data_IF_764256730657
#
_entry.id   IF_764256730657
#
_cell.length_a   1.000
_cell.length_b   1.000
_cell.length_c   1.000
_cell.angle_alpha   90.00
_cell.angle_beta   90.00
_cell.angle_gamma   90.00
#
_symmetry.space_group_name_H-M   'P 1'
#
loop_
_entity.id
_entity.type
_entity.pdbx_description
1 polymer ?
#
# COMPACT_ATOMS: atom_id res chain seq x y z
N UNK A 1 70.00 50.38 1.64
CA UNK A 1 70.16 49.65 -0.01
C UNK A 1 69.84 48.07 0.35
N UNK A 2 70.94 47.80 1.37
CA UNK A 2 70.75 46.27 1.86
C UNK A 2 69.69 45.77 2.23
N UNK A 3 68.65 46.44 3.04
CA UNK A 3 67.55 46.34 3.38
C UNK A 3 66.52 45.93 2.54
N UNK A 4 66.20 46.73 1.02
CA UNK A 4 65.38 46.74 0.14
C UNK A 4 65.77 45.29 -0.83
N UNK A 5 67.20 45.03 -1.00
CA UNK A 5 67.38 43.76 -1.62
C UNK A 5 67.12 42.32 -0.60
N UNK A 6 66.76 42.72 0.59
CA UNK A 6 66.72 41.53 1.52
C UNK A 6 64.86 41.21 1.39
N UNK A 7 64.25 42.38 1.50
CA UNK A 7 62.96 42.27 1.40
C UNK A 7 62.47 41.76 0.17
N UNK A 8 63.01 41.99 -1.42
CA UNK A 8 62.59 41.52 -2.34
C UNK A 8 62.85 39.91 -2.51
N UNK A 9 63.74 39.42 -1.70
CA UNK A 9 64.01 37.74 -1.88
C UNK A 9 62.96 37.41 -1.14
N UNK A 10 62.81 38.20 0.29
CA UNK A 10 61.55 37.51 0.69
C UNK A 10 60.26 37.64 0.06
N UNK A 11 60.04 37.99 -0.95
CA UNK A 11 58.36 38.31 -1.43
C UNK A 11 58.90 37.26 -2.69
N UNK A 12 59.67 37.04 -3.21
CA UNK A 12 60.18 36.18 -4.20
C UNK A 12 59.92 34.72 -3.95
N UNK A 13 60.31 34.54 -2.72
CA UNK A 13 60.47 32.85 -1.67
C UNK A 13 58.66 33.16 -1.22
N UNK A 14 57.66 34.05 -1.09
CA UNK A 14 56.39 34.04 -0.74
C UNK A 14 55.25 33.81 -2.49
N UNK A 15 56.02 34.30 -3.45
CA UNK A 15 55.91 34.13 -4.55
C UNK A 15 55.46 32.69 -5.14
N UNK A 16 56.62 32.13 -4.98
CA UNK A 16 57.18 30.57 -4.96
C UNK A 16 56.13 29.69 -4.34
N UNK A 17 56.06 30.15 -3.42
CA UNK A 17 55.32 29.34 -2.04
C UNK A 17 53.91 29.67 -2.54
N UNK A 18 53.27 30.78 -2.73
CA UNK A 18 51.82 30.88 -3.41
C UNK A 18 51.84 29.94 -5.03
N UNK A 19 52.38 29.96 -5.39
CA UNK A 19 52.68 29.45 -6.77
C UNK A 19 53.02 28.06 -6.41
N UNK A 20 53.44 27.12 -5.52
CA UNK A 20 53.34 25.81 -4.92
C UNK A 20 51.65 25.17 -4.54
N UNK A 21 51.42 26.47 -4.14
CA UNK A 21 50.41 26.47 -3.06
C UNK A 21 48.68 26.34 -4.47
N UNK A 22 49.01 27.51 -5.27
CA UNK A 22 47.71 27.17 -6.84
C UNK A 22 48.13 25.93 -7.30
N UNK A 23 49.58 24.89 -7.71
CA UNK A 23 49.63 23.90 -8.22
C UNK A 23 48.65 22.96 -7.52
N UNK A 24 48.94 22.76 -6.06
CA UNK A 24 48.29 22.01 -5.41
C UNK A 24 46.61 22.13 -4.91
N UNK A 25 46.42 23.13 -4.74
CA UNK A 25 44.39 23.71 -5.18
C UNK A 25 44.41 23.31 -6.95
N UNK A 26 45.15 23.89 -7.71
CA UNK A 26 44.58 22.84 -9.39
C UNK A 26 44.42 21.75 -8.79
N UNK A 27 45.40 20.76 -9.06
CA UNK A 27 45.40 19.58 -8.60
C UNK A 27 44.06 18.45 -7.44
N UNK A 28 44.27 19.35 -6.41
CA UNK A 28 42.93 19.56 -5.63
C UNK A 28 41.73 19.36 -6.15
N UNK A 29 41.53 20.41 -6.64
CA UNK A 29 39.81 20.79 -8.03
C UNK A 29 39.82 19.72 -8.97
N UNK A 30 40.93 19.67 -9.91
CA UNK A 30 40.73 18.49 -10.30
C UNK A 30 39.62 16.97 -9.85
N UNK A 31 40.94 16.70 -8.86
CA UNK A 31 40.53 15.39 -7.78
C UNK A 31 39.13 15.88 -7.21
N UNK A 32 38.52 16.57 -6.55
CA UNK A 32 36.95 16.80 -6.26
C UNK A 32 36.00 16.93 -7.42
N UNK A 33 36.47 17.72 -8.94
CA UNK A 33 35.86 17.26 -10.18
C UNK A 33 35.51 15.59 -10.56
N UNK A 34 36.83 15.18 -10.47
CA UNK A 34 36.46 13.97 -10.43
C UNK A 34 35.51 13.13 -9.72
N UNK A 35 35.46 13.17 -8.28
CA UNK A 35 34.85 12.64 -7.42
C UNK A 35 33.47 13.21 -7.39
N UNK A 36 33.12 14.52 -8.15
CA UNK A 36 31.39 14.84 -8.03
C UNK A 36 31.03 14.30 -9.09
N UNK A 37 31.75 13.68 -10.18
CA UNK A 37 31.47 13.07 -11.30
C UNK A 37 30.96 11.57 -11.10
N UNK A 38 32.15 11.13 -10.19
CA UNK A 38 31.68 9.75 -9.68
C UNK A 38 30.39 8.89 -8.55
N UNK A 39 30.12 10.81 -8.04
CA UNK A 39 28.84 11.01 -7.07
C UNK A 39 27.98 10.93 -7.90
N UNK A 40 28.10 11.59 -9.11
CA UNK A 40 26.78 11.57 -10.06
C UNK A 40 26.47 10.44 -10.43
N UNK A 41 27.14 9.61 -10.95
CA UNK A 41 27.08 8.45 -11.30
C UNK A 41 26.16 7.48 -10.50
N UNK A 42 26.50 7.57 -8.99
CA UNK A 42 26.32 6.72 -8.18
C UNK A 42 24.74 7.17 -7.75
N UNK A 43 24.46 8.61 -7.69
CA UNK A 43 23.18 8.86 -7.82
C UNK A 43 22.07 8.21 -8.78
N UNK A 44 22.47 8.43 -9.49
CA UNK A 44 21.66 8.29 -11.42
C UNK A 44 21.92 6.33 -10.76
N UNK A 45 22.38 5.70 -10.71
CA UNK A 45 22.34 4.43 -10.35
C UNK A 45 21.78 4.03 -9.40
N UNK A 46 21.24 5.01 -8.19
CA UNK A 46 20.76 4.87 -6.71
C UNK A 46 19.21 4.50 -7.45
N UNK A 47 19.10 6.03 -8.31
CA UNK A 47 17.52 6.13 -8.68
C UNK A 47 17.06 5.30 -9.52
N UNK A 48 17.56 4.93 -10.57
CA UNK A 48 17.50 3.96 -11.12
C UNK A 48 17.09 2.14 -10.32
N UNK A 49 17.64 1.78 -9.20
CA UNK A 49 17.72 0.71 -8.95
C UNK A 49 16.57 0.71 -7.68
N UNK A 50 15.98 2.27 -7.49
CA UNK A 50 15.04 2.78 -6.33
C UNK A 50 13.57 2.47 -7.98
N UNK A 51 13.76 2.98 -9.08
CA UNK A 51 12.95 3.03 -10.06
C UNK A 51 12.18 1.01 -10.08
N UNK A 52 13.29 0.53 -10.11
CA UNK A 52 13.23 -1.17 -10.57
C UNK A 52 12.53 -1.76 -9.41
N UNK A 53 13.17 -0.94 -8.01
CA UNK A 53 12.49 -1.81 -6.45
C UNK A 53 10.78 -1.78 -6.85
N UNK A 54 10.62 -0.41 -6.77
CA UNK A 54 9.37 0.40 -7.18
C UNK A 54 8.56 -0.76 -8.00
N UNK A 55 8.88 -1.18 -9.21
CA UNK A 55 8.60 -1.62 -10.27
C UNK A 55 8.13 -3.30 -9.72
N UNK A 56 9.45 -4.13 -9.26
CA UNK A 56 9.13 -5.03 -8.57
C UNK A 56 8.41 -5.52 -7.58
N UNK A 57 7.53 -4.26 -6.46
CA UNK A 57 7.03 -4.30 -5.43
C UNK A 57 5.62 -4.32 -6.29
N UNK A 58 5.42 -3.63 -6.96
CA UNK A 58 3.72 -3.69 -8.05
C UNK A 58 3.83 -4.87 -8.42
N UNK A 59 4.73 -5.33 -9.43
CA UNK A 59 4.45 -6.71 -9.85
C UNK A 59 4.19 -7.79 -8.86
N UNK A 60 5.16 -7.84 -7.64
CA UNK A 60 4.48 -8.98 -6.60
C UNK A 60 3.28 -8.51 -6.15
N UNK A 61 2.81 -7.65 -6.06
CA UNK A 61 1.41 -6.46 -4.79
C UNK A 61 0.35 -7.72 -6.30
N UNK A 62 0.84 -7.08 -8.14
CA UNK A 62 -0.38 -7.97 -8.55
C UNK A 62 -0.54 -9.77 -8.72
N UNK A 63 0.88 -9.93 -8.69
CA UNK A 63 0.87 -11.01 -8.52
C UNK A 63 -0.07 -12.45 -7.27
N UNK A 64 0.48 -11.40 -6.11
CA UNK A 64 -0.30 -11.94 -4.62
C UNK A 64 -1.75 -11.74 -4.74
N UNK A 65 -1.81 -10.80 -5.38
CA UNK A 65 -3.45 -10.22 -5.82
C UNK A 65 -3.98 -11.02 -6.76
N UNK A 66 -3.36 -11.85 -7.51
CA UNK A 66 -3.92 -12.86 -8.63
C UNK A 66 -3.97 -14.20 -7.96
N UNK A 67 -3.57 -14.77 -6.90
CA UNK A 67 -2.99 -15.94 -6.26
C UNK A 67 -4.03 -15.71 -5.91
N UNK A 68 -4.43 -15.09 -4.56
CA UNK A 68 -5.85 -14.47 -3.59
C UNK A 68 -6.82 -14.70 -4.58
N UNK A 69 -7.17 -14.07 -5.67
CA UNK A 69 -8.69 -14.59 -6.45
C UNK A 69 -8.40 -16.03 -6.57
N UNK A 70 -7.47 -16.87 -6.85
CA UNK A 70 -7.91 -18.07 -7.18
C UNK A 70 -7.84 -19.01 -5.82
N UNK A 71 -7.52 -18.67 -4.87
CA UNK A 71 -7.76 -19.32 -3.69
C UNK A 71 -9.25 -18.86 -3.26
N UNK A 72 -9.71 -17.65 -3.72
CA UNK A 72 -10.73 -17.52 -3.58
C UNK A 72 -12.21 -17.89 -3.97
N UNK A 73 -11.71 -18.35 -5.73
CA UNK A 73 -12.67 -18.93 -6.69
C UNK A 73 -12.60 -20.55 -5.94
N UNK A 74 -11.82 -21.14 -5.92
CA UNK A 74 -10.93 -22.43 -5.07
C UNK A 74 -12.17 -22.41 -3.80
N UNK A 75 -11.88 -21.89 -2.88
CA UNK A 75 -12.73 -21.84 -2.08
C UNK A 75 -14.20 -21.55 -1.95
N UNK A 76 -14.92 -20.74 -3.44
CA UNK A 76 -16.31 -20.67 -3.40
C UNK A 76 -16.72 -21.77 -4.08
N UNK A 77 -16.04 -23.08 -4.91
CA UNK A 77 -16.35 -24.29 -5.67
C UNK A 77 -16.42 -25.28 -4.46
N UNK A 78 -15.57 -25.21 -3.63
CA UNK A 78 -15.80 -25.95 -2.39
C UNK A 78 -17.06 -25.68 -1.55
N UNK A 79 -17.11 -24.60 -1.62
CA UNK A 79 -18.91 -23.86 -0.55
C UNK A 79 -19.65 -24.67 -1.67
N UNK A 80 -19.72 -24.63 -2.61
CA UNK A 80 -20.86 -24.83 -3.64
C UNK A 80 -21.00 -26.45 -3.55
N UNK A 81 -20.08 -26.90 -3.45
CA UNK A 81 -20.31 -28.92 -3.31
C UNK A 81 -20.21 -29.24 -1.86
N UNK A 82 -20.41 -28.35 -1.03
CA UNK A 82 -20.90 -28.68 0.38
C UNK A 82 -22.80 -29.09 0.34
N UNK A 83 -22.59 -30.38 0.61
CA UNK A 83 -24.09 -30.94 0.83
C UNK A 83 -24.93 -30.53 2.29
N UNK A 84 -24.34 -30.39 3.02
CA UNK A 84 -24.97 -29.30 4.27
C UNK A 84 -23.54 -28.85 5.35
N UNK A 85 -24.11 -27.32 5.66
CA UNK A 85 -23.16 -26.85 6.44
C UNK A 85 -23.79 -26.86 8.09
N UNK A 86 -23.65 -26.31 8.93
CA UNK A 86 -24.21 -26.25 10.21
C UNK A 86 -23.54 -24.87 10.57
N UNK A 87 -24.48 -24.31 11.24
CA UNK A 87 -24.49 -22.78 11.51
C UNK A 87 -23.41 -22.12 12.19
N UNK A 88 -22.28 -23.08 12.41
CA UNK A 88 -21.36 -22.11 12.87
C UNK A 88 -20.19 -22.27 11.76
N UNK A 89 -20.31 -23.69 10.75
CA UNK A 89 -19.36 -23.50 9.84
C UNK A 89 -20.40 -22.78 8.71
N UNK A 90 -21.39 -21.76 8.24
CA UNK A 90 -21.80 -21.42 7.86
C UNK A 90 -21.45 -19.62 8.08
N UNK A 91 -21.45 -19.41 9.58
CA UNK A 91 -21.03 -17.81 9.99
C UNK A 91 -19.35 -17.89 9.44
N UNK A 92 -18.71 -18.95 9.78
CA UNK A 92 -17.02 -18.96 9.47
C UNK A 92 -17.05 -18.56 8.19
N UNK A 93 -18.14 -18.90 7.14
CA UNK A 93 -17.84 -18.60 5.58
C UNK A 93 -18.32 -17.12 5.15
N UNK A 94 -19.30 -17.01 6.02
CA UNK A 94 -19.71 -15.27 6.08
C UNK A 94 -18.62 -14.49 6.63
N UNK A 95 -18.16 -14.77 7.28
CA UNK A 95 -16.64 -14.07 7.89
C UNK A 95 -15.58 -13.84 6.89
N UNK A 96 -15.03 -15.49 6.28
CA UNK A 96 -14.60 -14.82 5.54
C UNK A 96 -14.93 -14.39 3.86
N UNK A 97 -15.83 -14.02 4.07
CA UNK A 97 -16.64 -13.29 2.14
C UNK A 97 -16.45 -12.56 2.59
N UNK A 98 -16.98 -11.26 3.92
CA UNK A 98 -16.23 -10.06 4.21
C UNK A 98 -15.02 -9.90 4.38
N UNK A 99 -13.89 -10.50 4.91
CA UNK A 99 -12.75 -10.35 4.46
C UNK A 99 -12.08 -10.29 2.92
N UNK A 100 -12.44 -11.25 2.08
CA UNK A 100 -12.47 -11.37 0.96
C UNK A 100 -12.67 -10.49 0.33
N UNK A 101 -14.50 -9.55 0.11
CA UNK A 101 -14.97 -8.27 0.03
C UNK A 101 -13.93 -6.87 0.23
N UNK A 102 -13.44 -6.79 1.77
CA UNK A 102 -12.64 -5.83 1.75
C UNK A 102 -11.19 -6.09 1.04
N UNK A 103 -10.49 -7.36 0.91
CA UNK A 103 -9.33 -7.47 0.77
C UNK A 103 -9.45 -6.89 -1.29
N UNK A 104 -10.85 -7.15 -1.65
CA UNK A 104 -10.62 -7.14 -2.89
C UNK A 104 -10.74 -5.10 -3.50
N UNK A 105 -11.57 -4.43 -2.21
CA UNK A 105 -11.92 -2.87 -2.63
C UNK A 105 -10.25 -2.58 -2.14
N UNK A 106 -9.70 -3.26 -1.03
CA UNK A 106 -8.32 -2.18 -0.83
C UNK A 106 -7.45 -2.76 -2.20
N UNK A 107 -7.48 -3.91 -2.83
CA UNK A 107 -6.65 -4.13 -3.98
C UNK A 107 -7.17 -3.27 -5.38
N UNK A 108 -8.23 -2.98 -5.34
CA UNK A 108 -9.13 -2.00 -6.21
C UNK A 108 -8.20 -0.61 -6.36
N UNK A 109 -8.13 0.31 -4.66
CA UNK A 109 -7.18 1.41 -4.31
C UNK A 109 -5.97 1.29 -4.84
N UNK A 110 -5.58 0.04 -4.76
CA UNK A 110 -3.73 -0.52 -5.46
C UNK A 110 -3.68 -0.07 -6.53
N UNK A 111 -4.70 -0.17 -7.26
CA UNK A 111 -4.88 -0.25 -8.81
C UNK A 111 -4.73 -1.84 -9.56
N UNK A 112 -4.72 -2.98 -8.67
CA UNK A 112 -4.62 -4.42 -9.09
C UNK A 112 -6.00 -5.28 -9.21
N UNK A 113 -6.98 -4.29 -8.74
CA UNK A 113 -8.58 -4.73 -8.89
C UNK A 113 -9.27 -4.04 -10.12
N UNK A 114 -10.36 -4.00 -10.81
CA UNK A 114 -11.04 -3.24 -11.53
C UNK A 114 -12.50 -3.85 -10.70
N UNK A 115 -13.36 -2.62 -9.98
CA UNK A 115 -14.66 -3.39 -9.41
C UNK A 115 -15.61 -2.60 -10.83
N UNK A 116 -16.20 -3.45 -11.07
CA UNK A 116 -17.40 -3.81 -12.34
C UNK A 116 -18.73 -2.96 -11.55
N UNK A 117 -19.68 -2.55 -11.96
CA UNK A 117 -20.43 -1.25 -11.23
C UNK A 117 -21.74 -2.70 -11.04
N UNK A 118 -21.77 -3.75 -11.62
CA UNK A 118 -22.93 -4.49 -11.67
C UNK A 118 -22.39 -5.67 -10.32
N UNK A 119 -21.41 -5.33 -9.24
CA UNK A 119 -21.19 -5.72 -8.59
C UNK A 119 -21.37 -5.17 -6.99
N UNK A 120 -22.22 -3.92 -7.56
CA UNK A 120 -23.17 -3.12 -6.02
C UNK A 120 -24.40 -3.68 -6.09
N UNK A 121 -24.97 -4.33 -7.29
CA UNK A 121 -26.20 -4.93 -6.69
C UNK A 121 -25.88 -6.29 -6.18
N UNK A 122 -24.96 -7.24 -5.67
CA UNK A 122 -24.59 -8.27 -5.08
C UNK A 122 -24.00 -8.03 -4.04
N UNK A 123 -23.72 -6.49 -3.53
CA UNK A 123 -23.20 -6.34 -2.15
C UNK A 123 -24.71 -6.64 -1.56
N UNK A 124 -25.76 -5.89 -1.59
CA UNK A 124 -27.11 -6.29 -0.99
C UNK A 124 -27.78 -8.02 -1.08
N UNK A 125 -27.21 -8.43 -1.62
CA UNK A 125 -27.66 -9.87 -1.35
C UNK A 125 -26.92 -10.89 -1.09
N UNK A 126 -25.78 -10.79 -0.10
CA UNK A 126 -24.82 -11.64 0.33
C UNK A 126 -25.04 -12.36 1.33
N UNK A 127 -24.61 -13.48 1.49
CA UNK A 127 -25.01 -14.92 2.26
C UNK A 127 -25.19 -14.70 3.33
N UNK A 128 -24.49 -13.61 4.33
CA UNK A 128 -25.39 -12.89 5.62
C UNK A 128 -26.23 -12.78 5.88
N UNK A 129 -26.63 -11.95 4.74
CA UNK A 129 -28.17 -10.84 4.45
C UNK A 129 -28.95 -11.57 4.44
N UNK A 130 -29.16 -13.24 3.90
CA UNK A 130 -30.10 -13.87 3.63
C UNK A 130 -30.22 -14.58 5.05
N UNK A 131 -29.49 -15.43 5.95
CA UNK A 131 -29.01 -16.46 6.99
C UNK A 131 -29.74 -14.84 7.76
N UNK A 132 -29.22 -13.82 8.02
CA UNK A 132 -29.72 -12.58 8.92
C UNK A 132 -31.36 -12.64 8.68
N UNK A 133 -31.90 -12.68 7.34
CA UNK A 133 -33.18 -12.65 7.45
C UNK A 133 -33.84 -14.05 8.28
N UNK A 134 -33.21 -15.44 8.37
CA UNK A 134 -33.89 -16.58 8.80
C UNK A 134 -33.48 -16.69 10.03
N UNK A 135 -32.38 -15.96 10.85
CA UNK A 135 -32.63 -16.18 11.91
C UNK A 135 -32.17 -15.00 13.16
N UNK A 136 -33.25 -13.70 12.81
CA UNK A 136 -33.21 -12.43 13.46
C UNK A 136 -33.92 -12.70 14.27
N UNK A 137 -33.15 -12.78 15.64
CA UNK A 137 -33.20 -12.54 17.16
C UNK A 137 -32.60 -11.19 17.53
N UNK A 138 -32.67 -11.20 19.29
CA UNK A 138 -32.07 -10.53 20.02
C UNK A 138 -30.24 -10.31 19.96
N UNK A 139 -30.18 -11.89 19.81
CA UNK A 139 -28.55 -12.17 19.67
C UNK A 139 -27.97 -11.43 18.55
N UNK A 140 -28.89 -11.41 17.12
CA UNK A 140 -28.23 -11.04 16.16
C UNK A 140 -28.17 -9.56 15.31
N UNK A 141 -28.88 -8.67 16.77
CA UNK A 141 -29.34 -7.47 16.25
C UNK A 141 -27.62 -6.72 15.82
N UNK A 142 -26.83 -6.87 16.86
CA UNK A 142 -25.51 -6.10 16.71
C UNK A 142 -24.81 -6.74 15.31
N UNK A 143 -25.03 -7.53 15.11
CA UNK A 143 -24.80 -8.29 13.91
C UNK A 143 -25.31 -7.87 13.11
N UNK A 144 -26.29 -7.38 12.84
CA UNK A 144 -27.20 -7.09 11.29
C UNK A 144 -26.94 -5.41 11.22
N UNK A 145 -26.67 -4.80 12.67
CA UNK A 145 -26.44 -3.24 12.57
C UNK A 145 -25.01 -2.90 12.08
N UNK A 146 -24.01 -3.95 12.11
CA UNK A 146 -22.59 -3.87 11.70
C UNK A 146 -22.43 -4.29 10.48
N UNK A 147 -22.97 -4.96 10.04
CA UNK A 147 -23.15 -6.02 8.77
C UNK A 147 -23.82 -4.57 7.52
N UNK A 148 -24.65 -4.03 7.94
CA UNK A 148 -25.66 -2.72 7.26
C UNK A 148 -24.53 -1.46 7.36
N UNK A 149 -23.47 -1.19 8.61
CA UNK A 149 -22.48 -0.39 8.16
C UNK A 149 -21.86 -0.53 7.58
N UNK A 150 -21.06 -1.59 7.32
CA UNK A 150 -20.35 -2.45 6.64
C UNK A 150 -20.88 -1.95 4.95
N UNK A 151 -21.68 -2.99 4.37
CA UNK A 151 -22.34 -2.61 3.02
C UNK A 151 -22.38 -1.17 2.70
N UNK A 152 -23.07 -0.14 3.92
CA UNK A 152 -22.96 1.64 3.05
C UNK A 152 -21.44 1.88 2.97
N UNK A 153 -20.58 1.67 4.16
CA UNK A 153 -19.36 1.94 3.68
C UNK A 153 -18.35 1.48 2.27
N UNK A 154 -19.02 0.29 2.01
CA UNK A 154 -18.52 0.06 0.86
C UNK A 154 -18.93 0.33 -0.39
N UNK A 155 -20.46 0.69 -0.23
CA UNK A 155 -21.13 1.61 -1.54
C UNK A 155 -20.72 2.68 -1.47
N UNK A 156 -19.99 3.70 -0.50
CA UNK A 156 -19.31 4.69 -0.64
C UNK A 156 -18.07 4.59 -1.30
N UNK A 157 -17.33 3.51 -0.77
CA UNK A 157 -16.12 3.16 -1.19
C UNK A 157 -15.82 3.04 -2.54
N UNK A 158 -17.19 2.22 -3.06
CA UNK A 158 -17.22 1.80 -4.93
C UNK A 158 -17.48 3.03 -5.21
N UNK A 159 -18.29 4.08 -5.42
CA UNK A 159 -18.63 4.92 -5.54
C UNK A 159 -17.74 6.20 -5.79
N UNK A 160 -16.97 6.38 -4.65
CA UNK A 160 -15.56 6.83 -5.12
C UNK A 160 -14.54 6.59 -5.69
N UNK A 161 -14.16 5.44 -5.38
CA UNK A 161 -13.78 4.37 -6.62
C UNK A 161 -13.95 4.93 -8.46
N UNK A 162 -15.36 4.82 -8.40
CA UNK A 162 -15.93 5.29 -9.34
C UNK A 162 -15.80 6.49 -9.85
N UNK A 163 -15.39 7.74 -9.11
CA UNK A 163 -15.63 9.04 -9.23
C UNK A 163 -14.36 9.70 -8.75
N UNK A 164 -13.03 8.50 -8.95
CA UNK A 164 -11.80 8.28 -9.49
C UNK A 164 -11.52 9.69 -8.12
N UNK A 165 -12.15 9.75 -7.08
CA UNK A 165 -11.93 10.47 -5.98
C UNK A 165 -11.16 9.82 -4.56
N UNK A 166 -9.81 9.99 -4.82
CA UNK A 166 -9.15 9.47 -4.39
C UNK A 166 -8.82 9.78 -2.82
N UNK A 167 -9.31 11.43 -2.14
CA UNK A 167 -9.16 11.68 -1.00
C UNK A 167 -10.46 11.13 -0.21
N UNK A 168 -11.58 11.30 -0.78
CA UNK A 168 -12.31 10.28 -0.37
C UNK A 168 -12.32 9.27 -0.14
N UNK A 169 -11.59 8.17 -0.90
CA UNK A 169 -11.24 6.67 -0.95
C UNK A 169 -9.98 6.56 0.65
N UNK A 170 -9.39 7.40 0.77
CA UNK A 170 -8.45 8.01 1.64
C UNK A 170 -9.28 7.54 2.92
N UNK A 171 -10.39 8.46 3.28
CA UNK A 171 -11.02 9.22 4.22
C UNK A 171 -12.08 7.94 4.53
N UNK A 172 -12.21 6.83 3.77
CA UNK A 172 -13.23 5.99 3.99
C UNK A 172 -12.59 4.84 4.23
N UNK A 173 -11.34 4.44 4.03
CA UNK A 173 -10.50 3.24 4.05
C UNK A 173 -10.64 2.85 5.46
N UNK A 174 -9.98 4.11 6.48
CA UNK A 174 -10.21 3.73 8.01
C UNK A 174 -11.31 3.00 8.75
N UNK A 175 -12.58 4.14 8.40
CA UNK A 175 -14.52 3.87 8.69
C UNK A 175 -14.14 2.32 8.27
N UNK A 176 -14.17 1.77 7.15
CA UNK A 176 -14.75 0.06 6.28
C UNK A 176 -13.75 -0.79 6.84
N UNK A 177 -12.39 0.04 7.44
CA UNK A 177 -11.65 -1.43 8.07
C UNK A 177 -12.04 -1.15 9.33
N UNK A 178 -12.20 -0.27 10.05
CA UNK A 178 -13.24 -0.02 11.79
C UNK A 178 -14.38 -1.35 11.75
N UNK A 179 -15.53 -0.79 10.51
CA UNK A 179 -16.51 -1.41 10.36
C UNK A 179 -16.35 -3.14 10.09
N UNK A 180 -15.53 -3.12 9.06
CA UNK A 180 -15.37 -4.74 8.71
C UNK A 180 -14.61 -5.56 10.07
N UNK A 181 -13.69 -5.15 11.04
CA UNK A 181 -13.46 -5.06 12.20
C UNK A 181 -14.20 -5.89 13.11
N UNK A 182 -15.44 -4.25 13.26
CA UNK A 182 -16.69 -4.77 14.00
C UNK A 182 -17.71 -5.37 14.01
N UNK A 183 -17.65 -5.77 12.82
CA UNK A 183 -18.95 -6.88 11.95
C UNK A 183 -18.11 -8.29 12.14
N UNK A 184 -17.07 -8.96 11.92
CA UNK A 184 -15.80 -9.45 12.28
C UNK A 184 -16.08 -10.37 13.61
N UNK A 185 -15.63 -9.10 14.69
CA UNK A 185 -15.89 -9.64 16.25
C UNK A 185 -17.31 -9.81 16.29
N UNK A 186 -18.63 -9.38 15.83
CA UNK A 186 -19.73 -10.17 16.58
C UNK A 186 -20.14 -11.21 15.92
N UNK A 187 -19.45 -11.29 14.75
CA UNK A 187 -19.41 -13.13 13.60
C UNK A 187 -18.41 -13.88 14.75
N UNK A 188 -17.54 -13.54 15.51
CA UNK A 188 -16.69 -14.48 16.60
C UNK A 188 -17.32 -14.80 17.20
N UNK A 189 -18.17 -13.68 18.29
CA UNK A 189 -19.33 -13.84 19.11
C UNK A 189 -19.87 -15.14 18.69
N UNK A 190 -20.55 -15.08 17.83
CA UNK A 190 -21.52 -16.12 17.54
C UNK A 190 -20.76 -17.83 17.01
N UNK A 191 -19.41 -17.11 16.17
CA UNK A 191 -19.05 -18.59 16.15
C UNK A 191 -18.47 -19.14 17.28
N UNK A 192 -18.29 -18.61 18.25
CA UNK A 192 -17.41 -19.06 19.77
C UNK A 192 -18.89 -20.03 20.29
N UNK A 193 -19.72 -19.38 20.65
CA UNK A 193 -20.77 -20.22 21.09
C UNK A 193 -21.48 -21.68 20.55
#
# INVERSE_FOLDING_TARGET
MLLAGKSIEEILDNINTITDSLNQIAAGNEEQSSTLQNFGDIINGFAASSQKTIQLAHEAGQDLYQISMQLIGLRNKRIALAESLNAKEALQIYRTDHLCLAWKIYNAFLGYETIEPESLEGLNSCRLSKWLEENQSAETEKLTIAHKKVHQLYQEAFQAYTDHDMVRINQLWPQLTLATNELIAELDKLISL
#
